data_IF_611478122144
#
_entry.id   IF_611478122144
#
_cell.length_a   1.000
_cell.length_b   1.000
_cell.length_c   1.000
_cell.angle_alpha   90.00
_cell.angle_beta   90.00
_cell.angle_gamma   90.00
#
_symmetry.space_group_name_H-M   'P 1'
#
loop_
_entity.id
_entity.type
_entity.pdbx_description
1 polymer ?
#
# COMPACT_ATOMS: atom_id res chain seq x y z
N UNK A 1 14.45 -5.34 11.62
CA UNK A 1 14.80 -5.45 10.39
C UNK A 1 14.20 -4.36 9.44
N UNK A 2 13.58 -4.73 8.29
CA UNK A 2 12.44 -3.59 7.49
C UNK A 2 11.62 -3.19 8.30
N UNK A 3 11.30 -4.41 9.01
CA UNK A 3 9.67 -4.02 9.73
C UNK A 3 9.99 -3.00 11.16
N UNK A 4 11.28 -2.81 11.53
CA UNK A 4 11.68 -1.79 12.25
C UNK A 4 11.84 -0.64 11.71
N UNK A 5 12.02 -0.75 10.29
CA UNK A 5 12.99 0.74 9.42
C UNK A 5 11.28 1.52 8.82
N UNK A 6 10.68 0.60 8.57
CA UNK A 6 8.89 0.82 8.52
C UNK A 6 8.52 2.04 9.76
N UNK A 7 8.41 1.33 10.60
CA UNK A 7 8.16 1.88 11.51
C UNK A 7 8.71 3.29 12.53
N UNK A 8 10.49 3.07 12.08
CA UNK A 8 10.72 4.45 12.81
C UNK A 8 12.15 5.24 11.57
N UNK A 9 12.15 4.52 10.38
CA UNK A 9 13.15 5.33 9.29
C UNK A 9 12.62 6.53 8.81
N UNK A 10 12.93 6.80 8.31
CA UNK A 10 13.20 8.16 7.51
C UNK A 10 12.42 7.85 6.08
N UNK A 11 11.48 9.11 5.77
CA UNK A 11 10.32 8.94 4.66
C UNK A 11 10.77 7.83 3.69
N UNK A 12 12.27 8.48 3.41
CA UNK A 12 13.02 7.32 2.10
C UNK A 12 13.24 5.79 2.20
N UNK A 13 13.76 6.27 3.64
CA UNK A 13 13.51 4.58 3.71
C UNK A 13 12.58 4.12 4.37
N UNK A 14 11.59 4.27 4.61
CA UNK A 14 10.19 3.54 4.79
C UNK A 14 9.90 3.48 3.12
N UNK A 15 9.89 4.32 2.37
CA UNK A 15 9.55 4.01 1.24
C UNK A 15 10.16 2.85 -0.05
N UNK A 16 11.59 2.65 0.58
CA UNK A 16 12.43 1.86 0.05
C UNK A 16 11.68 0.41 0.64
N UNK A 17 11.69 0.49 2.01
CA UNK A 17 11.10 -0.35 2.68
C UNK A 17 9.76 -1.42 2.24
N UNK A 18 9.06 -0.19 1.91
CA UNK A 18 7.23 -0.45 1.18
C UNK A 18 7.98 -0.98 0.15
N UNK A 19 8.57 -0.98 -0.89
CA UNK A 19 8.53 -1.65 -2.32
C UNK A 19 9.29 -2.60 -2.21
N UNK A 20 10.16 -3.26 -1.02
CA UNK A 20 10.86 -4.11 -1.36
C UNK A 20 10.37 -5.26 -0.59
N UNK A 21 9.27 -4.86 0.39
CA UNK A 21 8.15 -5.89 1.05
C UNK A 21 7.14 -6.13 0.25
N UNK A 22 6.84 -5.17 -0.71
CA UNK A 22 5.58 -5.35 -2.05
C UNK A 22 6.38 -6.22 -3.31
N UNK A 23 7.64 -6.31 -3.24
CA UNK A 23 8.34 -7.13 -4.03
C UNK A 23 8.37 -8.32 -3.60
N UNK A 24 8.47 -8.71 -2.74
CA UNK A 24 7.93 -10.11 -1.66
C UNK A 24 6.59 -11.03 -1.92
N UNK A 25 6.22 -9.87 -1.79
CA UNK A 25 4.66 -10.20 -1.40
C UNK A 25 4.35 -10.93 -3.07
N UNK A 26 4.85 -10.27 -4.08
CA UNK A 26 4.57 -10.56 -5.72
C UNK A 26 5.27 -11.81 -5.77
N UNK A 27 6.49 -11.92 -5.53
CA UNK A 27 7.16 -13.07 -5.45
C UNK A 27 7.08 -14.28 -4.82
N UNK A 28 6.17 -14.59 -4.21
CA UNK A 28 5.89 -15.65 -2.80
C UNK A 28 4.33 -15.47 -2.15
N UNK A 29 3.61 -16.30 -2.37
CA UNK A 29 2.23 -15.90 -1.64
C UNK A 29 2.76 -16.43 -0.51
N UNK A 30 3.43 -17.24 0.52
CA UNK A 30 3.64 -17.47 1.46
C UNK A 30 4.41 -15.67 2.45
N UNK A 31 4.88 -15.01 1.83
CA UNK A 31 5.38 -14.12 2.04
C UNK A 31 3.92 -12.84 1.89
N UNK A 32 2.96 -13.43 0.48
CA UNK A 32 2.27 -12.36 0.64
C UNK A 32 1.28 -12.40 1.54
N UNK A 33 0.64 -13.53 2.29
CA UNK A 33 0.00 -13.79 3.49
C UNK A 33 0.56 -13.32 4.71
N UNK A 34 1.77 -13.18 5.00
CA UNK A 34 2.38 -12.99 6.34
C UNK A 34 2.37 -11.35 6.28
N UNK A 35 3.02 -10.96 5.17
CA UNK A 35 3.33 -9.05 5.29
C UNK A 35 2.49 -8.21 4.09
N UNK A 36 1.24 -8.70 3.31
CA UNK A 36 0.61 -8.11 3.47
C UNK A 36 -0.48 -7.56 4.57
N UNK A 37 -0.84 -7.74 4.51
CA UNK A 37 -1.53 -7.22 6.60
C UNK A 37 -0.65 -6.08 6.94
N UNK A 38 0.77 -6.04 7.00
CA UNK A 38 1.88 -5.15 7.49
C UNK A 38 1.25 -4.25 6.24
N UNK A 39 1.58 -3.94 5.46
CA UNK A 39 1.39 -3.47 4.42
C UNK A 39 0.28 -2.17 4.78
N UNK A 40 -0.72 -3.07 4.59
CA UNK A 40 -2.27 -2.45 4.49
C UNK A 40 -2.20 -1.38 6.20
N UNK A 41 -1.76 -2.14 7.20
CA UNK A 41 -1.27 -1.35 8.46
C UNK A 41 -0.43 -0.15 8.15
N UNK A 42 0.27 -0.45 7.61
CA UNK A 42 1.37 0.63 7.20
C UNK A 42 0.29 1.96 6.47
N UNK A 43 -0.16 1.50 5.41
CA UNK A 43 -1.00 2.20 4.32
C UNK A 43 -2.24 3.33 5.57
N UNK A 44 -2.71 2.63 6.59
CA UNK A 44 -3.89 3.45 7.45
C UNK A 44 -2.88 4.31 8.23
N UNK A 45 -1.42 4.30 8.50
CA UNK A 45 -0.99 5.55 8.84
C UNK A 45 0.16 6.16 8.81
N UNK A 46 0.20 5.72 7.86
CA UNK A 46 1.40 6.47 6.98
C UNK A 46 0.67 8.09 6.52
N UNK A 47 2.09 9.01 6.36
CA UNK A 47 1.40 10.45 6.30
C UNK A 47 0.89 10.68 4.63
N UNK A 48 -0.40 11.53 4.84
CA UNK A 48 -1.16 11.84 3.58
C UNK A 48 -0.21 11.88 2.87
N UNK A 49 1.33 12.90 2.85
CA UNK A 49 1.96 12.98 1.37
C UNK A 49 2.30 11.95 1.12
N UNK A 50 2.25 10.56 1.24
CA UNK A 50 3.10 9.60 1.14
C UNK A 50 2.01 8.23 0.37
N UNK A 51 0.70 8.85 1.20
CA UNK A 51 -0.19 7.62 1.20
C UNK A 51 -0.50 7.04 -0.44
N UNK A 52 -0.78 7.82 -1.40
CA UNK A 52 -0.60 7.37 -2.84
C UNK A 52 0.22 6.77 -3.43
N UNK A 53 1.60 7.17 -3.39
CA UNK A 53 2.84 6.90 -3.53
C UNK A 53 2.99 5.58 -2.93
N UNK A 54 2.12 5.21 -1.42
CA UNK A 54 2.71 4.03 -1.11
C UNK A 54 1.89 3.02 -1.60
N UNK A 55 0.40 3.39 -1.72
CA UNK A 55 -0.41 2.51 -2.01
C UNK A 55 -0.12 2.07 -3.47
N UNK A 56 0.71 2.71 -4.53
CA UNK A 56 0.97 2.48 -5.86
C UNK A 56 1.77 1.64 -5.85
N UNK A 57 2.63 1.63 -5.14
CA UNK A 57 4.02 0.30 -5.00
C UNK A 57 3.53 -0.63 -4.14
N UNK A 58 2.11 -0.75 -3.42
CA UNK A 58 1.73 -2.15 -2.62
C UNK A 58 0.66 -2.32 -3.75
N UNK A 59 0.38 -1.83 -4.66
CA UNK A 59 -0.27 -2.14 -6.13
C UNK A 59 0.10 -3.34 -6.50
N UNK A 60 1.43 -3.03 -6.95
CA UNK A 60 1.79 -4.56 -7.67
C UNK A 60 1.63 -6.21 -7.10
N UNK A 61 1.27 -6.17 -5.91
CA UNK A 61 0.96 -7.22 -4.75
C UNK A 61 -0.67 -7.52 -4.65
N UNK A 62 -1.33 -6.94 -5.37
CA UNK A 62 -2.68 -6.85 -5.10
C UNK A 62 -2.92 -7.88 -6.27
N UNK A 63 -4.18 -8.32 -6.00
CA UNK A 63 -4.64 -9.82 -6.37
C UNK A 63 -6.54 -9.41 -6.29
N UNK A 64 -7.09 -9.92 -6.90
CA UNK A 64 -8.25 -10.24 -6.72
C UNK A 64 -8.82 -10.57 -5.38
N UNK A 65 -7.94 -11.47 -4.54
CA UNK A 65 -8.18 -12.25 -3.21
C UNK A 65 -8.45 -11.06 -2.48
N UNK A 66 -7.42 -10.45 -2.07
CA UNK A 66 -6.81 -9.16 -1.39
C UNK A 66 -7.00 -8.03 -1.88
N UNK A 67 -7.73 -7.42 -3.04
CA UNK A 67 -8.60 -6.37 -3.36
C UNK A 67 -9.31 -5.48 -2.76
N UNK A 68 -10.22 -6.07 -2.41
CA UNK A 68 -11.20 -5.32 -1.50
C UNK A 68 -10.76 -5.01 -0.02
N UNK A 69 -9.66 -5.73 0.65
CA UNK A 69 -9.26 -5.36 1.70
C UNK A 69 -8.39 -3.92 1.72
N UNK A 70 -7.55 -3.95 0.28
CA UNK A 70 -6.84 -3.27 -0.13
C UNK A 70 -7.64 -1.46 -0.38
N UNK A 71 -8.63 -1.80 -0.84
CA UNK A 71 -9.54 -0.64 -1.22
C UNK A 71 -10.32 -0.33 -0.12
N UNK A 72 -10.88 -1.18 0.57
CA UNK A 72 -11.63 -0.43 1.84
C UNK A 72 -10.45 0.76 2.80
N UNK A 73 -9.14 0.06 2.82
CA UNK A 73 -8.03 1.03 3.61
C UNK A 73 -7.59 2.31 2.51
N UNK A 74 -8.04 2.03 1.09
CA UNK A 74 -7.72 3.17 0.55
C UNK A 74 -8.82 4.42 0.90
N UNK A 75 -10.32 3.68 0.98
CA UNK A 75 -10.80 4.53 0.68
C UNK A 75 -11.35 5.13 2.28
N UNK A 76 -10.89 4.59 2.94
CA UNK A 76 -10.73 5.28 4.56
C UNK A 76 -9.86 6.36 4.72
N UNK A 77 -8.78 6.69 3.65
CA UNK A 77 -7.89 7.16 3.70
C UNK A 77 -8.22 8.42 3.01
N UNK A 78 -8.73 8.17 1.89
CA UNK A 78 -9.74 9.06 0.91
C UNK A 78 -10.04 10.63 1.75
N UNK A 79 -10.64 10.19 2.40
CA UNK A 79 -11.86 10.74 3.64
C UNK A 79 -10.82 12.18 4.52
N UNK A 80 -9.75 12.06 4.26
CA UNK A 80 -8.62 12.99 5.04
C UNK A 80 -7.51 13.33 4.11
N UNK A 81 -7.36 12.90 2.94
CA UNK A 81 -5.98 13.49 2.42
C UNK A 81 -6.86 14.48 1.16
N UNK A 82 -5.67 15.51 0.96
CA UNK A 82 -5.44 16.45 0.07
C UNK A 82 -5.85 15.73 -1.60
N UNK A 83 -6.52 16.07 -2.56
CA UNK A 83 -7.49 16.51 -3.10
C UNK A 83 -6.26 15.75 -4.48
N UNK A 84 -4.72 16.03 -4.59
CA UNK A 84 -4.15 15.22 -5.26
C UNK A 84 -3.70 13.88 -4.89
N UNK A 85 -4.02 13.82 -3.65
CA UNK A 85 -3.51 12.56 -3.15
C UNK A 85 -4.90 11.19 -3.39
N UNK A 86 -6.18 12.16 -3.15
CA UNK A 86 -7.19 11.26 -3.41
C UNK A 86 -7.39 10.85 -5.17
N UNK A 87 -7.29 11.61 -6.04
CA UNK A 87 -7.23 11.62 -7.52
C UNK A 87 -6.01 10.57 -7.94
N UNK A 88 -4.84 10.09 -7.56
CA UNK A 88 -3.94 9.19 -7.79
C UNK A 88 -4.33 8.38 -7.01
N UNK A 89 -5.01 7.61 -5.93
CA UNK A 89 -5.64 6.76 -5.41
C UNK A 89 -6.93 6.27 -6.14
N UNK A 90 -7.96 7.47 -6.69
CA UNK A 90 -9.11 6.84 -7.13
C UNK A 90 -8.71 6.23 -9.12
N UNK A 91 -7.41 6.60 -9.61
CA UNK A 91 -6.75 6.25 -10.62
C UNK A 91 -6.59 4.69 -10.52
N UNK A 92 -5.91 4.24 -8.76
CA UNK A 92 -5.35 3.47 -8.60
C UNK A 92 -6.22 2.42 -8.41
N UNK A 93 -7.41 2.91 -7.72
CA UNK A 93 -8.84 2.00 -7.72
C UNK A 93 -9.53 1.53 -9.37
N UNK A 94 -9.30 2.35 -9.88
CA UNK A 94 -10.30 2.45 -11.57
C UNK A 94 -9.19 0.87 -12.03
N UNK A 95 -8.04 0.84 -11.81
CA UNK A 95 -6.90 0.56 -12.76
C UNK A 95 -7.33 -1.36 -11.77
N UNK A 96 -7.20 -1.14 -10.45
CA UNK A 96 -7.70 -2.61 -9.69
C UNK A 96 -8.74 -3.51 -9.90
N UNK A 97 -9.63 -2.11 -10.19
CA UNK A 97 -11.27 -2.52 -10.59
C UNK A 97 -11.23 -3.82 -12.10
N UNK A 98 -10.26 -3.63 -12.81
CA UNK A 98 -9.88 -4.31 -13.91
C UNK A 98 -8.98 -5.78 -13.65
N UNK A 99 -9.00 -5.92 -12.55
CA UNK A 99 -8.37 -7.08 -12.09
C UNK A 99 -9.53 -8.42 -12.21
N UNK A 100 -10.65 -8.30 -12.39
CA UNK A 100 -11.82 -9.14 -12.61
C UNK A 100 -12.03 -10.28 -12.60
#
# INVERSE_FOLDING_TARGET
LLLQALENGSVITVDNCVSVLAGLCKANEKYKEELFPVLLEHLKTCRPKETAQHAERIAVCVDKDNRDSFIEVIDKRMEYLPKSQINRLQKLKKALGNLG
#
